data_IF_933299119041
#
_entry.id   IF_933299119041
#
_cell.length_a   1.000
_cell.length_b   1.000
_cell.length_c   1.000
_cell.angle_alpha   90.00
_cell.angle_beta   90.00
_cell.angle_gamma   90.00
#
_symmetry.space_group_name_H-M   'P 1'
#
loop_
_entity.id
_entity.type
_entity.pdbx_description
1 polymer ?
#
# COMPACT_ATOMS: atom_id res chain seq x y z
N UNK A 1 0.90 4.56 -28.37
CA UNK A 1 0.83 4.55 -26.83
C UNK A 1 -0.73 3.51 -26.60
N UNK A 2 -0.91 2.41 -26.15
CA UNK A 2 -2.09 1.43 -26.59
C UNK A 2 -3.51 2.37 -25.93
N UNK A 3 -4.47 2.09 -26.29
CA UNK A 3 -5.37 2.90 -26.27
C UNK A 3 -6.69 1.64 -25.73
N UNK A 4 -7.32 2.12 -24.34
CA UNK A 4 -8.15 0.90 -24.12
C UNK A 4 -9.65 1.87 -24.08
N UNK A 5 -10.75 0.95 -24.96
CA UNK A 5 -12.11 1.79 -24.54
C UNK A 5 -13.07 1.48 -23.87
N UNK A 6 -13.95 1.92 -23.09
CA UNK A 6 -15.00 1.29 -22.24
C UNK A 6 -15.35 0.05 -22.07
N UNK A 7 -15.08 -0.88 -23.38
CA UNK A 7 -15.67 -2.18 -23.27
C UNK A 7 -14.28 -3.12 -22.65
N UNK A 8 -12.96 -2.40 -22.51
CA UNK A 8 -12.31 -3.34 -22.12
C UNK A 8 -12.06 -2.89 -20.84
N UNK A 9 -12.79 -1.91 -19.81
CA UNK A 9 -12.50 -1.98 -18.59
C UNK A 9 -12.28 -3.30 -17.67
N UNK A 10 -11.60 -3.73 -16.89
CA UNK A 10 -12.31 -4.62 -15.37
C UNK A 10 -11.21 -4.27 -14.63
N UNK A 11 -11.69 -4.77 -13.29
CA UNK A 11 -10.84 -5.10 -12.47
C UNK A 11 -9.43 -4.87 -12.25
N UNK A 12 -8.50 -4.27 -11.66
CA UNK A 12 -7.10 -4.35 -12.19
C UNK A 12 -6.52 -3.40 -13.22
N UNK A 13 -7.10 -2.92 -14.54
CA UNK A 13 -6.77 -3.08 -15.80
C UNK A 13 -6.31 -1.08 -15.12
N UNK A 14 -5.16 -1.01 -15.76
CA UNK A 14 -4.19 0.27 -15.53
C UNK A 14 -4.67 1.31 -16.77
N UNK A 15 -4.53 2.63 -16.77
CA UNK A 15 -4.55 3.62 -16.94
C UNK A 15 -3.83 5.04 -17.13
N UNK A 16 -4.23 6.16 -17.61
CA UNK A 16 -3.93 7.14 -17.69
C UNK A 16 -5.57 8.42 -17.09
N UNK A 17 -5.21 8.88 -16.05
CA UNK A 17 -6.26 9.64 -15.94
C UNK A 17 -6.27 11.06 -14.98
N UNK A 18 -6.20 12.49 -15.93
CA UNK A 18 -5.94 13.37 -15.86
C UNK A 18 -4.32 13.81 -15.22
N UNK A 19 -3.21 13.38 -15.85
CA UNK A 19 -1.72 13.01 -16.05
C UNK A 19 -1.85 12.19 -14.77
N UNK A 20 -2.52 11.11 -13.97
CA UNK A 20 -2.05 10.39 -13.23
C UNK A 20 -2.42 8.84 -13.98
N UNK A 21 -1.09 7.37 -13.24
CA UNK A 21 -1.74 6.33 -13.50
C UNK A 21 -3.00 6.23 -12.53
N UNK A 22 -3.59 5.59 -12.87
CA UNK A 22 -5.13 4.66 -12.31
C UNK A 22 -5.36 3.13 -12.31
N UNK A 23 -5.54 2.81 -11.40
CA UNK A 23 -6.02 1.46 -11.70
C UNK A 23 -7.42 1.06 -11.40
N UNK A 24 -8.68 0.56 -12.05
CA UNK A 24 -9.49 0.37 -12.15
C UNK A 24 -9.54 -1.03 -10.82
N UNK A 25 -10.69 -0.03 -9.59
CA UNK A 25 -10.68 -1.63 -8.68
C UNK A 25 -12.61 -2.12 -8.73
N UNK A 26 -13.37 -1.71 -9.85
CA UNK A 26 -14.87 -2.14 -10.40
C UNK A 26 -15.18 -1.27 -10.94
N UNK A 27 -15.93 -1.70 -11.89
CA UNK A 27 -16.27 -1.29 -12.95
C UNK A 27 -18.35 -1.91 -12.94
N UNK A 28 -18.95 -1.31 -13.25
CA UNK A 28 -20.54 -1.55 -13.82
C UNK A 28 -21.42 -0.75 -15.05
N UNK A 29 -20.95 -1.75 -16.16
CA UNK A 29 -22.05 -1.09 -17.22
C UNK A 29 -23.22 -0.46 -16.62
N UNK A 30 -24.09 0.88 -17.28
CA UNK A 30 -25.37 1.21 -16.85
C UNK A 30 -26.04 1.03 -18.06
N UNK A 31 -26.87 0.60 -19.02
CA UNK A 31 -27.54 1.55 -19.81
C UNK A 31 -29.19 1.90 -19.10
N UNK A 32 -29.30 3.04 -19.18
CA UNK A 32 -30.28 3.29 -18.27
C UNK A 32 -31.66 3.54 -19.35
N UNK A 33 -33.42 3.37 -18.63
CA UNK A 33 -33.86 3.36 -19.78
C UNK A 33 -34.80 4.05 -20.55
N UNK A 34 -34.06 5.63 -20.27
CA UNK A 34 -33.74 6.95 -21.48
C UNK A 34 -32.09 7.45 -20.94
N UNK A 35 -31.74 7.77 -22.34
CA UNK A 35 -30.22 8.20 -21.93
C UNK A 35 -29.34 7.39 -22.91
N UNK A 36 -28.01 7.90 -22.66
CA UNK A 36 -26.90 7.21 -23.02
C UNK A 36 -26.46 5.57 -22.07
N UNK A 37 -26.02 4.75 -22.73
CA UNK A 37 -25.57 4.13 -21.82
C UNK A 37 -23.87 4.63 -21.34
N UNK A 38 -23.55 4.32 -20.11
CA UNK A 38 -22.56 4.60 -19.23
C UNK A 38 -21.34 3.41 -18.53
N UNK A 39 -20.25 3.80 -18.11
CA UNK A 39 -19.57 2.82 -17.39
C UNK A 39 -19.57 3.40 -16.20
N UNK A 40 -19.84 3.29 -14.97
CA UNK A 40 -19.51 3.62 -13.64
C UNK A 40 -18.31 2.74 -13.59
N UNK A 41 -17.33 3.47 -12.66
CA UNK A 41 -16.04 2.81 -12.36
C UNK A 41 -15.68 3.40 -11.25
N UNK A 42 -15.28 2.32 -10.00
CA UNK A 42 -13.98 2.86 -9.36
C UNK A 42 -12.85 2.98 -9.55
N UNK A 43 -12.27 4.02 -9.08
CA UNK A 43 -10.87 3.71 -9.60
C UNK A 43 -9.97 4.07 -8.52
N UNK A 44 -8.94 3.97 -8.46
CA UNK A 44 -7.45 4.53 -7.50
C UNK A 44 -6.41 4.55 -8.12
N UNK A 45 -6.26 6.27 -7.43
CA UNK A 45 -4.74 6.81 -8.15
C UNK A 45 -3.19 6.24 -7.44
N UNK A 46 -2.62 5.98 -8.49
CA UNK A 46 -1.34 4.87 -8.04
C UNK A 46 -0.36 5.63 -7.08
N UNK A 47 -0.53 7.38 -7.21
CA UNK A 47 0.47 8.07 -6.98
C UNK A 47 0.02 8.53 -5.84
N UNK A 48 -1.42 9.10 -5.46
CA UNK A 48 -1.66 9.74 -4.79
C UNK A 48 -2.58 8.73 -3.83
N UNK A 49 -2.74 7.63 -3.33
CA UNK A 49 -4.00 6.70 -3.27
C UNK A 49 -5.35 6.97 -3.20
N UNK A 50 -5.40 7.90 -3.79
CA UNK A 50 -6.78 8.59 -3.43
C UNK A 50 -7.84 7.62 -4.04
N UNK A 51 -9.21 7.46 -4.11
CA UNK A 51 -10.04 6.30 -4.37
C UNK A 51 -11.26 7.00 -5.04
N UNK A 52 -11.55 7.38 -6.56
CA UNK A 52 -12.44 8.10 -6.91
C UNK A 52 -13.91 7.53 -7.54
N UNK A 53 -14.78 7.78 -7.83
CA UNK A 53 -16.02 7.47 -8.63
C UNK A 53 -16.06 8.15 -9.55
N UNK A 54 -15.74 7.66 -10.93
CA UNK A 54 -15.95 8.30 -12.47
C UNK A 54 -16.72 7.60 -13.43
N UNK A 55 -17.75 8.50 -14.04
CA UNK A 55 -18.60 8.06 -15.02
C UNK A 55 -17.85 7.58 -16.28
N UNK A 56 -17.62 6.76 -17.56
CA UNK A 56 -17.14 6.82 -18.97
C UNK A 56 -18.55 6.67 -19.39
N UNK A 57 -18.75 7.47 -20.46
CA UNK A 57 -19.64 7.20 -21.65
C UNK A 57 -19.27 6.17 -22.32
N UNK A 58 -20.04 4.96 -22.78
CA UNK A 58 -19.69 4.19 -23.21
C UNK A 58 -19.48 4.85 -25.00
N UNK A 59 -17.98 3.74 -25.10
CA UNK A 59 -17.18 4.24 -26.33
C UNK A 59 -16.24 5.01 -25.80
N UNK A 60 -16.30 5.69 -24.71
CA UNK A 60 -14.77 6.44 -24.58
C UNK A 60 -13.85 5.70 -24.29
N UNK A 61 -12.43 6.68 -24.85
CA UNK A 61 -11.45 5.78 -25.09
C UNK A 61 -10.20 6.62 -24.30
N UNK A 62 -9.22 5.84 -23.26
CA UNK A 62 -8.83 5.96 -21.99
C UNK A 62 -7.11 5.94 -22.91
N UNK A 63 -6.28 5.89 -22.18
CA UNK A 63 -4.55 5.77 -22.61
C UNK A 63 -4.26 5.30 -21.98
N UNK A 64 -3.53 3.89 -22.27
CA UNK A 64 -2.82 2.91 -21.00
C UNK A 64 -2.03 3.27 -20.05
N UNK A 65 -1.55 3.10 -18.73
CA UNK A 65 -0.62 3.58 -18.24
C UNK A 65 0.57 2.47 -18.38
N UNK A 66 1.86 2.42 -18.52
CA UNK A 66 3.06 1.28 -18.08
C UNK A 66 3.41 1.24 -16.79
N UNK A 67 2.84 0.31 -16.17
CA UNK A 67 3.01 0.28 -14.68
C UNK A 67 3.09 -1.61 -14.79
N UNK A 68 3.94 -1.26 -14.04
CA UNK A 68 4.57 -2.91 -13.39
C UNK A 68 4.65 -3.00 -12.11
N UNK A 69 3.69 -4.13 -11.52
CA UNK A 69 4.31 -4.20 -9.91
C UNK A 69 5.46 -5.49 -10.03
N UNK A 70 6.68 -5.16 -9.32
CA UNK A 70 7.56 -6.58 -9.04
C UNK A 70 8.20 -6.35 -7.13
N UNK A 71 8.06 -8.19 -7.30
CA UNK A 71 8.60 -8.71 -6.34
C UNK A 71 9.82 -8.15 -5.68
N UNK A 72 10.56 -7.35 -4.97
CA UNK A 72 11.54 -7.05 -4.73
C UNK A 72 12.20 -7.01 -2.95
N UNK A 73 12.98 -7.33 -2.75
CA UNK A 73 13.77 -7.38 -1.61
C UNK A 73 14.34 -6.05 -1.22
N UNK A 74 13.98 -5.78 0.05
CA UNK A 74 14.48 -4.90 0.36
C UNK A 74 15.91 -4.41 0.75
N UNK A 75 16.83 -4.09 0.57
CA UNK A 75 17.87 -3.99 0.97
C UNK A 75 18.51 -2.66 1.93
N UNK A 76 18.48 -1.58 1.55
CA UNK A 76 19.39 -0.90 2.28
C UNK A 76 18.83 0.81 2.11
N UNK A 77 18.73 2.11 2.83
CA UNK A 77 18.52 3.68 2.95
C UNK A 77 20.04 3.97 2.34
N UNK A 78 19.74 5.17 1.92
CA UNK A 78 21.01 6.16 2.14
C UNK A 78 20.23 7.28 2.38
N UNK A 79 20.55 8.32 2.11
CA UNK A 79 20.01 9.58 2.68
C UNK A 79 18.69 10.51 2.01
N UNK A 80 18.44 9.84 0.85
CA UNK A 80 17.91 10.20 0.16
C UNK A 80 16.60 9.17 -0.88
N UNK A 81 17.08 7.98 -0.76
CA UNK A 81 16.71 6.80 -1.48
C UNK A 81 16.53 5.21 -0.88
N UNK A 82 15.50 4.51 -0.87
CA UNK A 82 15.59 3.49 -0.46
C UNK A 82 15.77 2.38 -1.71
N UNK A 83 16.68 1.47 -1.71
CA UNK A 83 17.50 0.58 -2.56
C UNK A 83 16.46 -0.82 -2.72
N UNK A 84 16.04 -1.14 -3.43
CA UNK A 84 15.30 -2.40 -3.55
C UNK A 84 16.23 -3.49 -4.67
N UNK A 85 16.34 -4.69 -4.19
CA UNK A 85 16.86 -5.74 -5.58
C UNK A 85 15.86 -6.71 -5.84
N UNK A 86 16.11 -7.18 -6.94
CA UNK A 86 15.18 -8.22 -7.89
C UNK A 86 15.21 -9.28 -7.18
N UNK A 87 14.94 -10.49 -6.63
CA UNK A 87 15.38 -11.93 -6.21
C UNK A 87 16.08 -12.77 -7.40
N UNK A 88 15.83 -12.87 -8.55
CA UNK A 88 16.03 -13.53 -9.74
C UNK A 88 16.89 -12.82 -10.39
N UNK A 89 16.70 -11.46 -10.56
CA UNK A 89 17.67 -10.69 -11.88
C UNK A 89 19.16 -10.28 -10.82
N UNK A 90 18.89 -9.75 -9.47
CA UNK A 90 19.88 -9.01 -8.79
C UNK A 90 19.82 -7.68 -9.77
N UNK A 91 18.80 -7.12 -10.13
CA UNK A 91 18.67 -5.50 -10.13
C UNK A 91 18.18 -4.88 -9.71
N UNK A 92 18.62 -3.56 -9.39
CA UNK A 92 18.60 -2.68 -8.06
C UNK A 92 17.48 -1.75 -8.57
N UNK A 93 16.55 -1.22 -7.61
CA UNK A 93 15.38 -0.38 -7.83
C UNK A 93 15.99 0.72 -6.77
N UNK A 94 15.74 1.86 -6.73
CA UNK A 94 15.78 3.30 -6.40
C UNK A 94 14.48 4.07 -6.08
N UNK A 95 13.72 3.96 -4.87
CA UNK A 95 12.92 4.38 -4.60
C UNK A 95 12.71 5.95 -4.02
N UNK A 96 12.48 6.82 -4.42
CA UNK A 96 12.08 7.97 -3.43
C UNK A 96 11.41 8.56 -2.02
N UNK A 97 11.88 9.39 -1.25
CA UNK A 97 10.59 9.17 -0.20
C UNK A 97 9.43 9.49 -0.45
N UNK A 98 9.06 9.75 -1.66
CA UNK A 98 7.52 10.13 -2.09
C UNK A 98 6.76 8.77 -2.18
N UNK A 99 7.74 7.90 -3.01
CA UNK A 99 7.63 6.65 -3.28
C UNK A 99 6.95 5.78 -2.50
N UNK A 100 8.21 5.92 -1.14
CA UNK A 100 8.29 5.10 -0.10
C UNK A 100 6.90 5.68 0.48
N UNK A 101 7.00 7.09 1.18
CA UNK A 101 6.09 7.47 2.05
C UNK A 101 5.82 6.79 3.46
N UNK A 102 4.58 6.47 4.21
CA UNK A 102 4.52 6.33 5.44
C UNK A 102 4.87 4.35 4.89
N UNK A 103 5.00 3.86 4.55
CA UNK A 103 5.67 2.54 4.41
C UNK A 103 7.39 2.30 4.67
N UNK A 104 7.95 3.28 4.86
CA UNK A 104 9.13 3.39 5.45
C UNK A 104 9.52 2.71 6.90
N UNK A 105 8.46 3.11 8.30
CA UNK A 105 8.31 2.44 9.07
C UNK A 105 8.25 0.47 9.45
N UNK A 106 7.65 0.14 8.16
CA UNK A 106 7.30 -1.40 8.05
C UNK A 106 8.67 -1.82 7.10
N UNK A 107 9.75 -0.80 6.42
CA UNK A 107 10.62 -1.61 5.84
C UNK A 107 11.96 -2.19 6.97
N UNK A 108 11.66 -3.49 6.58
CA UNK A 108 13.07 -4.35 7.59
C UNK A 108 13.56 -4.95 6.67
N UNK A 109 15.21 -4.79 7.02
CA UNK A 109 16.04 -5.77 6.30
C UNK A 109 15.56 -6.87 5.76
N UNK A 110 15.84 -7.30 4.33
CA UNK A 110 15.25 -8.43 3.94
C UNK A 110 14.09 -8.68 3.54
N UNK A 111 12.91 -7.47 3.85
CA UNK A 111 11.51 -7.90 3.78
C UNK A 111 11.14 -7.73 2.16
N UNK A 112 10.46 -8.69 1.93
CA UNK A 112 9.41 -9.07 0.30
C UNK A 112 8.89 -7.57 0.39
N UNK A 113 8.73 -6.91 -0.49
CA UNK A 113 7.95 -5.91 -0.59
C UNK A 113 7.24 -5.93 -2.29
N UNK A 114 6.43 -5.22 -2.46
CA UNK A 114 6.24 -4.82 -3.85
C UNK A 114 6.19 -3.78 -4.02
N UNK A 115 6.74 -3.44 -5.59
CA UNK A 115 7.27 -2.22 -5.75
C UNK A 115 6.27 -1.87 -7.44
N UNK A 116 5.81 -0.88 -7.30
CA UNK A 116 4.72 -0.64 -8.22
C UNK A 116 5.99 0.89 -8.93
N UNK A 117 6.11 -0.04 -10.37
CA UNK A 117 6.75 1.28 -11.23
C UNK A 117 5.51 1.81 -12.56
N UNK A 118 6.10 2.95 -12.45
CA UNK A 118 5.68 3.32 -13.80
C UNK A 118 6.54 4.32 -14.94
N UNK A 119 6.10 3.73 -15.84
CA UNK A 119 7.52 4.20 -17.12
C UNK A 119 8.92 3.69 -16.65
N UNK A 120 8.77 2.57 -15.62
CA UNK A 120 10.11 2.34 -15.29
C UNK A 120 10.71 2.89 -13.88
N UNK A 121 10.12 3.94 -13.65
CA UNK A 121 10.14 4.35 -11.81
C UNK A 121 9.41 4.37 -11.08
N UNK A 122 9.74 3.82 -9.52
CA UNK A 122 9.29 3.35 -8.38
C UNK A 122 8.32 4.73 -7.81
N UNK A 123 7.04 4.44 -7.99
CA UNK A 123 5.57 5.64 -7.55
C UNK A 123 5.12 4.92 -6.41
N UNK A 124 5.06 3.82 -5.59
CA UNK A 124 4.52 3.34 -4.93
C UNK A 124 5.39 2.20 -4.26
N UNK A 125 5.68 1.67 -2.74
CA UNK A 125 6.35 0.68 -2.34
C UNK A 125 5.46 0.48 -1.04
N UNK A 126 4.83 -1.21 -1.70
CA UNK A 126 3.92 -1.74 -0.68
C UNK A 126 4.90 -2.85 -0.18
N UNK A 127 4.69 -2.92 1.51
CA UNK A 127 5.77 -3.93 2.53
C UNK A 127 4.51 -5.05 2.43
N UNK A 128 5.72 -6.12 3.36
CA UNK A 128 4.74 -7.09 3.48
C UNK A 128 3.18 -6.74 4.68
N UNK A 129 2.22 -7.62 4.18
CA UNK A 129 0.52 -7.75 4.98
C UNK A 129 1.45 -7.63 6.50
N UNK A 130 2.42 -7.99 7.02
CA UNK A 130 2.47 -8.48 8.22
C UNK A 130 4.02 -8.02 8.51
N UNK A 131 4.33 -7.62 9.42
CA UNK A 131 5.89 -7.73 9.89
C UNK A 131 6.21 -7.95 11.42
N UNK A 132 7.03 -8.40 11.70
CA UNK A 132 7.41 -8.75 13.43
C UNK A 132 8.31 -7.51 13.77
N UNK A 133 7.90 -6.83 15.15
CA UNK A 133 8.41 -5.85 15.20
C UNK A 133 8.74 -5.63 16.93
N UNK A 134 10.01 -5.56 17.69
CA UNK A 134 10.00 -5.95 18.67
C UNK A 134 9.50 -4.54 19.53
N UNK A 135 8.69 -3.91 20.71
CA UNK A 135 8.53 -3.02 21.26
C UNK A 135 9.48 -2.71 22.16
N UNK A 136 10.03 -1.54 22.05
CA UNK A 136 11.18 -0.72 22.43
C UNK A 136 10.90 0.35 24.00
N UNK A 137 9.74 0.83 23.72
CA UNK A 137 8.68 1.57 24.64
C UNK A 137 7.70 1.33 24.61
N UNK A 138 7.02 1.06 25.96
CA UNK A 138 5.59 1.60 26.30
C UNK A 138 5.08 1.48 27.90
N UNK A 139 4.32 2.12 28.04
CA UNK A 139 3.77 1.97 29.96
C UNK A 139 4.04 0.94 30.08
N UNK A 140 3.71 0.37 31.94
CA UNK A 140 3.32 -0.78 32.58
C UNK A 140 2.20 -0.68 32.95
N UNK A 141 1.65 -1.86 31.82
CA UNK A 141 -0.13 -2.04 32.60
C UNK A 141 -0.43 -2.08 33.64
N UNK A 142 -1.04 -1.31 33.57
CA UNK A 142 -1.83 -0.93 35.47
C UNK A 142 -3.25 -2.39 35.26
N UNK A 143 -2.85 -3.33 35.87
CA UNK A 143 -3.26 -4.32 36.53
C UNK A 143 -5.18 -3.89 36.73
N UNK A 144 -5.37 -3.04 37.00
CA UNK A 144 -6.94 -2.17 37.74
C UNK A 144 -7.40 -1.44 36.72
N UNK A 145 -7.31 -1.65 35.12
CA UNK A 145 -7.79 -0.76 34.40
C UNK A 145 -8.57 -1.92 33.39
N UNK A 146 -9.52 -2.94 33.93
CA UNK A 146 -9.80 -3.34 33.20
C UNK A 146 -11.73 -3.15 32.74
N UNK A 147 -11.72 -1.84 32.60
CA UNK A 147 -13.33 -1.70 32.59
C UNK A 147 -13.31 -1.35 30.79
N UNK A 148 -12.69 -0.86 30.32
CA UNK A 148 -11.86 -0.63 28.53
C UNK A 148 -11.62 -1.43 27.84
N UNK A 149 -11.87 -1.44 26.73
CA UNK A 149 -11.17 -2.11 25.83
C UNK A 149 -9.74 -1.38 25.11
N UNK A 150 -9.06 -0.89 26.59
CA UNK A 150 -7.94 0.22 26.65
C UNK A 150 -6.67 -0.51 26.13
N UNK A 151 -6.47 -0.61 24.61
CA UNK A 151 -5.06 -0.77 24.24
C UNK A 151 -4.23 0.44 24.89
N UNK A 152 -3.22 0.48 25.05
CA UNK A 152 -1.94 1.26 25.15
C UNK A 152 -0.97 1.60 24.26
N UNK A 153 -0.32 2.34 23.89
CA UNK A 153 0.95 3.05 23.11
C UNK A 153 1.65 2.20 23.00
N UNK A 154 2.37 1.35 21.96
CA UNK A 154 3.55 1.10 22.07
C UNK A 154 4.49 1.32 20.79
N UNK A 155 5.60 1.79 21.36
CA UNK A 155 7.14 2.39 19.74
C UNK A 155 7.97 0.88 19.48
N UNK A 156 7.29 0.71 18.34
CA UNK A 156 8.03 -0.27 18.06
C UNK A 156 9.84 -0.08 17.51
N UNK A 157 10.70 -1.19 17.31
CA UNK A 157 11.83 -0.59 16.90
C UNK A 157 11.95 0.40 15.90
N UNK A 158 11.18 0.46 14.87
CA UNK A 158 11.28 0.99 14.13
C UNK A 158 10.99 2.40 14.44
N UNK A 159 10.28 2.82 15.17
CA UNK A 159 9.69 4.06 15.95
C UNK A 159 8.09 4.07 15.80
N UNK A 160 7.52 2.96 14.38
CA UNK A 160 6.01 3.01 14.25
C UNK A 160 5.51 2.84 15.89
N UNK A 161 4.47 3.65 16.10
CA UNK A 161 3.67 3.84 17.38
C UNK A 161 1.76 2.81 17.06
N UNK A 162 2.08 1.83 17.81
CA UNK A 162 0.70 1.38 17.63
C UNK A 162 0.29 0.87 18.82
N UNK A 163 -1.02 0.63 18.92
CA UNK A 163 -1.81 0.21 20.31
C UNK A 163 -2.26 -1.37 20.38
N UNK A 164 -1.34 -1.57 21.83
CA UNK A 164 -1.40 -3.08 22.16
C UNK A 164 -2.29 -3.17 23.38
N UNK A 165 -1.87 -4.39 23.34
CA UNK A 165 -2.75 -4.88 24.75
C UNK A 165 -2.13 -4.93 25.84
N UNK A 166 -2.75 -4.50 27.29
CA UNK A 166 -1.82 -4.01 28.11
C UNK A 166 -0.58 -5.13 29.08
N UNK A 167 -1.28 -6.16 28.80
CA UNK A 167 -0.23 -7.38 29.32
C UNK A 167 1.23 -7.43 28.60
N UNK A 168 1.25 -7.26 27.57
CA UNK A 168 2.63 -6.70 26.41
C UNK A 168 3.81 -6.42 26.99
N UNK A 169 4.78 -6.46 26.86
CA UNK A 169 6.10 -5.89 27.55
C UNK A 169 7.17 -5.44 26.78
N UNK A 170 8.00 -4.25 27.45
CA UNK A 170 8.91 -4.29 26.34
C UNK A 170 10.01 -5.22 26.18
N UNK A 171 10.64 -5.50 24.77
CA UNK A 171 11.44 -6.51 24.80
C UNK A 171 10.83 -7.64 23.81
N UNK A 172 9.03 -7.43 23.90
CA UNK A 172 8.44 -8.64 23.11
C UNK A 172 8.37 -7.82 21.92
N UNK A 173 8.23 -9.38 21.02
CA UNK A 173 8.05 -9.01 19.56
C UNK A 173 6.61 -9.22 19.10
N UNK A 174 6.07 -8.79 18.44
CA UNK A 174 4.71 -8.73 17.63
C UNK A 174 4.44 -8.25 16.51
N UNK A 175 3.77 -9.48 16.27
CA UNK A 175 2.99 -8.98 14.60
C UNK A 175 1.97 -7.93 14.55
N UNK A 176 2.25 -7.27 13.35
CA UNK A 176 1.79 -5.85 12.74
C UNK A 176 0.97 -6.16 11.79
N UNK A 177 -0.22 -5.29 11.38
CA UNK A 177 -0.90 -5.28 10.18
C UNK A 177 -0.18 -4.28 9.57
N UNK A 178 0.64 -3.60 8.36
CA UNK A 178 0.87 -2.89 8.07
C UNK A 178 0.36 -2.06 7.19
N UNK A 179 -0.97 -2.40 6.87
CA UNK A 179 -2.17 -1.76 6.25
C UNK A 179 -3.19 -0.98 6.80
N UNK A 180 -3.36 -1.20 8.06
CA UNK A 180 -3.79 -0.78 9.24
C UNK A 180 -3.25 -0.22 10.12
N UNK A 181 -1.98 -0.84 10.78
CA UNK A 181 -1.28 -0.41 11.64
C UNK A 181 -1.49 -1.00 12.98
N UNK A 182 -2.46 -1.95 12.89
CA UNK A 182 -2.82 -2.48 14.34
C UNK A 182 -2.14 -3.82 14.81
N UNK A 183 -2.21 -4.11 15.74
CA UNK A 183 -1.50 -5.06 16.42
C UNK A 183 -2.23 -6.57 16.31
N UNK A 184 -1.62 -7.75 15.82
CA UNK A 184 -2.10 -9.02 15.16
C UNK A 184 -2.13 -10.04 16.55
N UNK A 185 -0.92 -10.27 16.42
CA UNK A 185 -0.64 -11.15 17.88
C UNK A 185 0.60 -11.06 18.38
N UNK A 186 0.83 -11.60 19.42
CA UNK A 186 2.76 -11.58 20.38
C UNK A 186 2.96 -12.74 19.26
N UNK A 187 4.27 -12.35 19.03
CA UNK A 187 4.94 -13.71 18.28
C UNK A 187 5.85 -14.28 19.79
N UNK A 188 5.80 -15.73 19.26
CA UNK A 188 6.55 -16.22 20.73
C UNK A 188 7.50 -17.25 20.25
#
# INVERSE_FOLDING_TARGET
MATYTTSDFKPGLKFMQDGEPCVIIENEFVKPGKGQAFTRTRIRKLISGKVLDVNFKSGTSVEAADVMDLNLTYSYKDEAFWYFMHPETFEQYSADAKAVGEAEKWLLDQADCIVTLWNGSPITVTPPNFVELEIVDTDPGLKGDTAGTGGKPATLSTGAVVKVPLFVQIGEVIKVDTRSGEYVSRVK
#
